data_IF_673808336725
#
_entry.id   IF_673808336725
#
_cell.length_a   1.000
_cell.length_b   1.000
_cell.length_c   1.000
_cell.angle_alpha   90.00
_cell.angle_beta   90.00
_cell.angle_gamma   90.00
#
_symmetry.space_group_name_H-M   'P 1'
#
loop_
_entity.id
_entity.type
_entity.pdbx_description
1 polymer ?
#
# COMPACT_ATOMS: atom_id res chain seq x y z
N UNK A 1 26.98 9.95 -26.89
CA UNK A 1 27.38 10.41 -25.61
C UNK A 1 26.89 9.72 -24.59
N UNK A 2 28.10 10.01 -23.89
CA UNK A 2 27.60 8.65 -22.17
C UNK A 2 27.24 9.50 -21.03
N UNK A 3 25.38 8.97 -20.90
CA UNK A 3 24.52 8.82 -19.91
C UNK A 3 25.41 7.46 -19.35
N UNK A 4 26.35 8.00 -18.33
CA UNK A 4 26.63 6.88 -17.18
C UNK A 4 27.12 7.70 -15.92
N UNK A 5 27.40 8.39 -16.02
CA UNK A 5 27.48 9.60 -14.72
C UNK A 5 26.51 9.36 -13.57
N UNK A 6 25.43 9.45 -14.01
CA UNK A 6 23.96 9.74 -12.77
C UNK A 6 23.96 8.45 -12.22
N UNK A 7 23.52 7.48 -12.91
CA UNK A 7 23.05 6.28 -12.10
C UNK A 7 24.47 5.86 -10.58
N UNK A 8 25.78 6.20 -11.44
CA UNK A 8 26.86 6.38 -10.36
C UNK A 8 26.57 6.82 -8.88
N UNK A 9 26.49 8.24 -9.27
CA UNK A 9 26.53 9.26 -8.34
C UNK A 9 25.01 9.25 -6.97
N UNK A 10 23.99 8.03 -8.03
CA UNK A 10 22.77 7.61 -6.79
C UNK A 10 23.72 6.37 -5.85
N UNK A 11 24.54 5.45 -6.69
CA UNK A 11 25.08 4.54 -5.57
C UNK A 11 25.94 5.47 -4.62
N UNK A 12 26.47 6.07 -4.65
CA UNK A 12 27.39 7.09 -3.79
C UNK A 12 26.55 7.37 -3.02
N UNK A 13 25.60 8.57 -2.71
CA UNK A 13 24.82 8.64 -2.00
C UNK A 13 23.94 7.84 -1.28
N UNK A 14 23.94 6.88 -1.56
CA UNK A 14 22.71 5.62 -1.04
C UNK A 14 23.57 4.85 0.34
N UNK A 15 25.15 5.09 -0.49
CA UNK A 15 26.10 4.27 0.30
C UNK A 15 26.82 5.07 1.39
N UNK A 16 26.59 6.45 1.25
CA UNK A 16 26.72 7.56 2.41
C UNK A 16 25.79 7.70 3.59
N UNK A 17 24.64 7.26 3.09
CA UNK A 17 23.55 7.58 4.15
C UNK A 17 23.56 6.12 4.88
N UNK A 18 24.13 5.34 4.71
CA UNK A 18 24.25 4.16 5.34
C UNK A 18 25.36 4.12 6.12
N UNK A 19 26.64 4.52 5.68
CA UNK A 19 27.76 4.99 6.39
C UNK A 19 27.63 6.67 7.01
N UNK A 20 26.83 7.17 7.10
CA UNK A 20 26.35 8.00 7.91
C UNK A 20 25.67 7.65 9.76
N UNK A 21 24.80 6.36 9.58
CA UNK A 21 23.76 5.56 10.66
C UNK A 21 25.14 4.62 10.71
N UNK A 22 26.11 3.84 10.03
CA UNK A 22 27.51 3.14 11.00
C UNK A 22 28.35 4.13 11.35
N UNK A 23 28.43 5.36 10.62
CA UNK A 23 29.56 6.47 11.57
C UNK A 23 29.21 6.82 12.67
N UNK A 24 27.44 7.12 12.50
CA UNK A 24 26.91 7.30 14.19
C UNK A 24 26.96 6.55 15.22
N UNK A 25 26.79 5.25 15.19
CA UNK A 25 27.35 4.37 15.73
C UNK A 25 28.60 3.83 16.18
N UNK A 26 29.33 4.03 15.44
CA UNK A 26 30.87 3.70 15.08
C UNK A 26 31.58 4.78 16.28
N UNK A 27 31.05 6.27 15.69
CA UNK A 27 31.44 7.92 17.00
C UNK A 27 30.87 7.10 18.16
N UNK A 28 29.63 6.60 18.62
CA UNK A 28 29.25 6.17 20.02
C UNK A 28 29.94 5.34 20.65
N UNK A 29 30.53 4.23 19.54
CA UNK A 29 31.22 3.62 20.10
C UNK A 29 32.92 3.71 20.44
N UNK A 30 33.32 4.45 19.71
CA UNK A 30 35.09 4.92 19.03
C UNK A 30 34.92 6.02 20.43
N UNK A 31 34.29 6.66 20.95
CA UNK A 31 34.09 8.15 21.72
C UNK A 31 33.67 7.65 22.90
N UNK A 32 32.76 7.10 23.26
CA UNK A 32 32.50 6.47 24.49
C UNK A 32 32.91 5.29 25.46
N UNK A 33 32.63 4.09 24.19
CA UNK A 33 33.52 2.93 24.89
C UNK A 33 34.59 2.30 24.97
N UNK A 34 35.85 2.89 24.20
CA UNK A 34 36.49 3.08 23.69
C UNK A 34 37.34 3.45 25.17
N UNK A 35 36.93 4.69 25.25
CA UNK A 35 37.42 5.19 26.60
C UNK A 35 37.35 4.65 27.74
N UNK A 36 35.98 4.17 27.99
CA UNK A 36 35.82 3.51 28.98
C UNK A 36 36.70 1.69 29.44
N UNK A 37 36.76 1.37 28.39
CA UNK A 37 37.26 -0.46 28.02
C UNK A 37 38.97 0.12 28.35
N UNK A 38 39.55 1.22 27.61
CA UNK A 38 40.68 1.82 28.24
C UNK A 38 40.92 2.17 29.68
N UNK A 39 40.06 2.83 30.24
CA UNK A 39 40.01 3.41 31.52
C UNK A 39 39.92 2.07 32.55
N UNK A 40 38.99 1.01 32.09
CA UNK A 40 39.07 -0.35 32.94
C UNK A 40 40.61 -0.78 32.77
N UNK A 41 41.28 -1.14 31.77
CA UNK A 41 42.62 -1.91 31.46
C UNK A 41 43.44 -1.21 31.69
N UNK A 42 43.98 0.21 31.84
CA UNK A 42 44.47 1.10 32.45
C UNK A 42 44.05 0.65 33.97
N UNK A 43 43.32 0.78 34.69
CA UNK A 43 42.80 0.60 35.80
C UNK A 43 43.22 -0.61 36.66
N UNK A 44 43.27 -1.92 35.34
CA UNK A 44 44.10 -2.99 36.00
C UNK A 44 45.19 -3.11 36.23
N UNK A 45 46.08 -2.67 34.99
CA UNK A 45 47.30 -2.92 34.63
C UNK A 45 48.22 -1.82 35.84
N UNK A 46 47.67 -0.73 36.11
CA UNK A 46 47.71 0.14 37.47
C UNK A 46 48.05 -0.73 38.88
N UNK A 47 46.74 -1.95 38.57
CA UNK A 47 46.69 -2.84 40.21
C UNK A 47 47.68 -3.70 40.08
N UNK A 48 48.53 -4.09 38.94
CA UNK A 48 49.26 -5.04 38.51
C UNK A 48 50.95 -4.75 38.84
N UNK A 49 50.95 -3.49 39.06
CA UNK A 49 52.65 -2.99 39.68
C UNK A 49 53.54 -2.67 39.05
N UNK A 50 53.22 -2.55 37.14
CA UNK A 50 54.32 -2.51 36.32
C UNK A 50 53.68 -1.48 34.88
N UNK A 51 53.62 -0.23 35.54
CA UNK A 51 53.59 0.68 34.69
C UNK A 51 54.44 2.20 34.91
N UNK A 52 55.88 1.87 33.77
CA UNK A 52 56.44 2.67 33.88
C UNK A 52 56.13 3.42 32.67
N UNK A 53 55.94 4.93 33.13
CA UNK A 53 55.80 5.65 31.62
C UNK A 53 56.20 5.54 30.37
N UNK A 54 55.13 5.54 29.50
CA UNK A 54 55.46 5.92 28.11
C UNK A 54 53.91 6.52 27.68
N UNK A 55 53.20 7.39 28.78
CA UNK A 55 51.68 7.79 28.36
C UNK A 55 52.21 9.46 27.74
N UNK A 56 53.21 10.15 27.65
CA UNK A 56 52.96 11.22 27.54
C UNK A 56 53.76 11.67 25.67
N UNK A 57 54.28 10.85 25.36
CA UNK A 57 55.12 11.08 23.85
C UNK A 57 53.63 10.23 22.64
N UNK A 58 52.99 9.40 22.88
CA UNK A 58 52.23 8.82 21.75
C UNK A 58 50.72 9.60 21.99
N UNK A 59 50.54 10.68 22.21
CA UNK A 59 49.26 11.55 21.89
C UNK A 59 49.75 12.23 21.03
N UNK A 60 51.32 12.91 21.13
CA UNK A 60 51.41 13.93 20.15
C UNK A 60 51.56 13.87 18.50
N UNK A 61 52.07 12.35 18.55
CA UNK A 61 52.54 11.60 16.85
C UNK A 61 51.10 11.50 16.20
N UNK A 62 49.71 11.68 16.95
CA UNK A 62 48.44 11.90 16.06
C UNK A 62 47.77 12.55 15.08
N UNK A 63 49.45 13.82 14.94
CA UNK A 63 49.03 14.84 13.83
C UNK A 63 50.25 15.15 12.78
N UNK A 64 51.20 14.50 12.92
CA UNK A 64 52.06 14.91 12.25
C UNK A 64 53.02 13.93 11.56
N UNK A 65 53.42 13.93 10.45
CA UNK A 65 54.56 13.39 9.69
C UNK A 65 55.72 13.56 9.83
N UNK A 66 56.34 12.29 10.66
CA UNK A 66 57.71 12.20 10.49
C UNK A 66 57.92 10.79 10.18
N UNK A 67 58.90 10.22 8.63
CA UNK A 67 59.59 9.16 9.20
C UNK A 67 60.94 8.96 10.06
N UNK A 68 61.00 8.05 10.68
CA UNK A 68 62.38 7.93 11.42
C UNK A 68 62.25 5.97 11.35
N UNK A 69 63.32 5.47 10.97
CA UNK A 69 63.48 3.79 11.27
C UNK A 69 64.10 4.07 12.55
N UNK A 70 62.97 3.02 13.26
CA UNK A 70 63.26 1.96 14.20
C UNK A 70 62.76 0.61 14.21
N UNK A 71 63.35 -0.50 13.22
CA UNK A 71 62.62 -1.89 13.55
C UNK A 71 62.52 -2.02 15.16
N UNK A 72 61.94 -2.43 15.95
CA UNK A 72 62.53 -3.71 16.60
C UNK A 72 61.42 -2.67 18.38
N UNK A 73 60.47 -4.30 18.87
CA UNK A 73 60.03 -4.45 20.03
C UNK A 73 58.45 -4.02 19.62
N UNK A 74 57.44 -4.67 19.12
CA UNK A 74 56.29 -4.26 19.36
C UNK A 74 55.12 -5.17 18.64
N UNK A 75 55.90 -6.34 19.03
CA UNK A 75 54.70 -7.58 18.93
C UNK A 75 53.41 -8.07 19.97
N UNK A 76 53.22 -7.45 20.72
CA UNK A 76 52.23 -7.91 22.01
C UNK A 76 51.35 -6.94 21.54
N UNK A 77 51.27 -5.71 21.16
CA UNK A 77 50.85 -4.32 20.70
C UNK A 77 49.77 -4.43 19.72
N UNK A 78 50.16 -5.19 18.31
CA UNK A 78 49.24 -5.40 16.95
C UNK A 78 48.35 -6.54 17.25
N UNK A 79 48.30 -7.13 18.67
CA UNK A 79 47.46 -8.55 18.52
C UNK A 79 46.20 -7.73 19.26
N UNK A 80 46.06 -6.64 20.28
CA UNK A 80 45.30 -6.26 20.83
C UNK A 80 44.55 -5.62 20.13
N UNK A 81 45.17 -4.70 19.59
CA UNK A 81 44.47 -3.29 18.47
C UNK A 81 43.62 -3.93 16.98
N UNK A 82 44.10 -5.44 16.66
CA UNK A 82 43.69 -6.21 15.76
C UNK A 82 42.37 -6.61 16.24
N UNK A 83 42.14 -7.38 17.29
CA UNK A 83 40.90 -7.80 18.29
C UNK A 83 39.91 -6.42 18.85
N UNK A 84 40.62 -5.34 19.27
CA UNK A 84 39.72 -4.67 19.14
C UNK A 84 38.24 -3.94 17.87
N UNK A 85 39.38 -3.55 16.93
CA UNK A 85 39.09 -3.48 15.31
C UNK A 85 37.66 -4.41 15.05
N UNK A 86 38.74 -5.60 15.17
CA UNK A 86 37.64 -7.02 14.73
C UNK A 86 36.02 -6.92 15.69
N UNK A 87 36.62 -6.29 16.94
CA UNK A 87 35.49 -6.53 18.20
C UNK A 87 34.28 -5.07 17.72
N UNK A 88 35.32 -3.77 17.03
CA UNK A 88 33.90 -2.72 16.98
C UNK A 88 33.55 -3.13 15.33
N UNK A 89 33.84 -3.47 14.34
CA UNK A 89 33.30 -4.27 13.30
C UNK A 89 32.40 -5.00 13.48
N UNK A 90 32.67 -6.12 14.09
CA UNK A 90 31.54 -7.31 14.60
C UNK A 90 30.34 -6.53 15.44
N UNK A 91 30.69 -5.43 16.29
CA UNK A 91 29.37 -4.94 16.87
C UNK A 91 28.92 -3.68 16.05
N UNK A 92 29.80 -3.13 15.63
CA UNK A 92 28.71 -2.52 14.16
C UNK A 92 27.82 -2.88 13.58
N UNK A 93 28.01 -4.32 12.68
CA UNK A 93 27.63 -5.23 11.89
C UNK A 93 26.14 -5.63 12.96
N UNK A 94 26.53 -6.06 13.54
CA UNK A 94 24.88 -6.80 14.47
C UNK A 94 24.30 -5.71 14.91
N UNK A 95 24.87 -4.23 15.70
CA UNK A 95 23.89 -3.44 15.98
C UNK A 95 23.43 -2.82 14.37
N UNK A 96 24.00 -3.01 13.58
CA UNK A 96 23.07 -2.38 11.92
C UNK A 96 21.99 -3.68 11.68
N UNK A 97 22.56 -4.72 11.96
CA UNK A 97 21.50 -5.79 11.65
C UNK A 97 20.28 -5.97 12.69
N UNK A 98 20.58 -5.65 13.76
CA UNK A 98 19.21 -5.35 15.24
C UNK A 98 18.57 -4.23 14.34
N UNK A 99 18.77 -3.07 14.52
CA UNK A 99 18.43 -1.96 14.13
C UNK A 99 17.58 -2.38 12.62
N UNK A 100 18.26 -2.61 11.78
CA UNK A 100 17.06 -3.17 10.25
C UNK A 100 16.36 -4.12 11.09
N UNK A 101 16.40 -5.40 11.99
CA UNK A 101 15.23 -6.21 12.59
C UNK A 101 13.93 -5.69 12.88
N UNK A 102 14.63 -4.53 13.97
CA UNK A 102 13.79 -4.07 14.43
C UNK A 102 12.97 -2.89 13.47
N UNK A 103 13.51 -1.85 12.84
CA UNK A 103 13.09 -1.46 12.12
C UNK A 103 12.08 -1.57 10.86
N UNK A 104 12.70 -3.20 10.39
CA UNK A 104 11.80 -3.80 9.45
C UNK A 104 10.87 -4.21 9.65
N UNK A 105 10.79 -4.35 11.17
CA UNK A 105 9.43 -5.05 11.85
C UNK A 105 8.66 -6.24 11.77
N UNK A 106 10.02 -7.10 11.65
CA UNK A 106 10.56 -8.19 11.48
C UNK A 106 9.69 -9.24 12.49
N UNK A 107 10.42 -8.55 13.95
CA UNK A 107 9.97 -8.89 14.76
C UNK A 107 8.44 -9.29 15.49
N UNK A 108 7.73 -8.18 14.47
CA UNK A 108 6.04 -8.70 14.20
C UNK A 108 5.11 -9.43 13.41
N UNK A 109 5.94 -10.61 12.81
CA UNK A 109 5.75 -11.88 12.32
C UNK A 109 5.86 -12.98 13.77
N UNK A 110 6.53 -12.75 14.93
CA UNK A 110 6.05 -13.28 15.71
C UNK A 110 5.43 -13.34 16.80
N UNK A 111 5.11 -12.00 16.95
CA UNK A 111 3.75 -11.66 17.92
C UNK A 111 2.63 -11.38 17.10
N UNK A 112 1.32 -11.81 17.27
CA UNK A 112 0.05 -11.48 17.07
C UNK A 112 -0.34 -10.52 17.92
N UNK A 113 -0.94 -9.42 16.98
CA UNK A 113 -1.82 -8.67 17.36
C UNK A 113 -2.11 -8.03 18.55
N UNK A 114 -1.41 -6.62 18.39
CA UNK A 114 -2.30 -5.08 19.14
C UNK A 114 -1.40 -3.83 19.40
N UNK A 115 -1.28 -3.42 17.75
CA UNK A 115 -0.91 -2.46 17.64
C UNK A 115 -2.23 -1.33 17.49
N UNK A 116 -2.77 -0.74 18.15
CA UNK A 116 -3.81 0.19 18.27
C UNK A 116 -2.67 1.41 18.08
N UNK A 117 -3.21 2.07 16.55
CA UNK A 117 -2.72 3.28 16.50
C UNK A 117 -2.47 4.42 17.70
N UNK A 118 -2.20 5.36 18.15
CA UNK A 118 -2.32 6.33 18.65
C UNK A 118 -3.13 7.07 18.17
N UNK A 119 -4.32 7.67 18.60
CA UNK A 119 -5.25 9.42 18.75
C UNK A 119 -6.58 8.58 19.04
N UNK A 120 -7.06 7.81 19.97
CA UNK A 120 -8.57 7.63 20.60
C UNK A 120 -8.91 9.09 21.38
N UNK A 121 -8.92 9.94 20.61
CA UNK A 121 -10.23 10.88 21.12
C UNK A 121 -11.75 10.51 21.35
N UNK A 122 -12.64 10.31 22.56
CA UNK A 122 -13.70 9.55 22.37
C UNK A 122 -14.66 9.61 21.57
N UNK A 123 -14.40 8.35 20.41
CA UNK A 123 -15.39 8.13 19.35
C UNK A 123 -16.70 8.07 19.70
N UNK A 124 -17.49 8.04 20.99
CA UNK A 124 -18.94 7.78 20.92
C UNK A 124 -19.58 8.99 21.21
N UNK A 125 -18.99 10.46 21.39
CA UNK A 125 -19.58 11.88 21.48
C UNK A 125 -19.50 11.96 19.90
N UNK A 126 -18.98 12.10 18.82
CA UNK A 126 -18.65 12.14 17.24
C UNK A 126 -20.04 11.25 16.66
N UNK A 127 -20.01 10.30 16.91
CA UNK A 127 -20.90 9.42 15.82
C UNK A 127 -22.08 9.81 16.40
N UNK A 128 -22.54 10.69 17.37
CA UNK A 128 -23.65 11.07 17.51
C UNK A 128 -24.85 12.06 16.36
N UNK A 129 -23.20 13.14 15.59
CA UNK A 129 -24.10 14.17 15.16
C UNK A 129 -24.33 13.98 13.79
N UNK A 130 -23.52 13.31 13.18
CA UNK A 130 -23.56 12.41 11.97
C UNK A 130 -24.83 12.06 11.12
N UNK A 131 -25.59 11.63 11.84
CA UNK A 131 -27.16 10.41 11.85
C UNK A 131 -27.92 11.80 11.90
N UNK A 132 -28.29 12.82 10.88
CA UNK A 132 -30.10 12.35 10.58
C UNK A 132 -30.14 11.12 10.00
N UNK A 133 -30.63 10.28 10.88
CA UNK A 133 -30.82 9.11 10.39
C UNK A 133 -32.13 9.76 9.11
N UNK A 134 -32.36 9.66 8.46
CA UNK A 134 -32.91 8.78 7.34
C UNK A 134 -33.59 7.72 7.92
N UNK A 135 -34.95 8.01 7.84
CA UNK A 135 -35.45 6.55 8.44
C UNK A 135 -35.53 5.66 7.15
N UNK A 136 -35.18 4.73 7.26
CA UNK A 136 -34.48 4.07 5.96
C UNK A 136 -35.54 2.69 5.97
N UNK A 137 -36.10 2.71 4.88
CA UNK A 137 -37.35 1.36 5.15
C UNK A 137 -36.66 0.06 5.58
N UNK A 138 -37.27 -0.50 6.09
CA UNK A 138 -36.76 -1.47 5.92
C UNK A 138 -35.84 -2.77 4.84
N UNK A 139 -36.75 -2.47 3.47
CA UNK A 139 -36.19 -3.51 2.44
C UNK A 139 -34.73 -2.32 2.37
N UNK A 140 -34.53 -1.05 2.33
CA UNK A 140 -33.19 -0.49 2.05
C UNK A 140 -31.99 -1.19 3.10
N UNK A 141 -32.62 -0.68 4.47
CA UNK A 141 -31.47 -1.12 5.36
C UNK A 141 -31.05 -2.87 5.40
N UNK A 142 -32.09 -3.32 4.76
CA UNK A 142 -31.76 -5.14 4.81
C UNK A 142 -30.57 -5.51 3.55
N UNK A 143 -31.02 -4.66 2.23
CA UNK A 143 -29.43 -4.18 1.13
C UNK A 143 -28.78 -3.75 1.67
N UNK A 144 -28.81 -2.86 2.64
CA UNK A 144 -27.54 -2.05 2.75
C UNK A 144 -26.42 -3.31 3.76
N UNK A 145 -27.38 -3.61 4.60
CA UNK A 145 -26.46 -5.05 5.49
C UNK A 145 -26.32 -6.30 4.42
N UNK A 146 -27.10 -6.16 3.74
CA UNK A 146 -26.62 -7.69 2.71
C UNK A 146 -25.26 -7.11 1.85
N UNK A 147 -25.16 -5.93 1.31
CA UNK A 147 -24.19 -5.22 0.39
C UNK A 147 -22.72 -5.20 1.46
N UNK A 148 -22.71 -4.89 2.39
CA UNK A 148 -21.80 -4.88 3.33
C UNK A 148 -21.13 -6.49 3.54
N UNK A 149 -21.92 -7.29 3.23
CA UNK A 149 -21.14 -9.23 3.64
C UNK A 149 -21.03 -9.80 2.56
N UNK A 150 -20.86 -8.65 0.95
CA UNK A 150 -20.31 -9.12 -0.10
C UNK A 150 -18.49 -8.72 -0.16
N UNK A 151 -17.86 -8.43 0.73
CA UNK A 151 -16.49 -8.83 1.07
C UNK A 151 -15.92 -10.03 0.19
N UNK A 152 -15.14 -10.41 -0.73
CA UNK A 152 -14.15 -11.16 -0.66
C UNK A 152 -12.93 -11.37 -0.07
N UNK A 153 -12.34 -12.59 0.67
CA UNK A 153 -11.03 -12.97 0.52
C UNK A 153 -9.82 -12.59 -0.27
N UNK A 154 -8.97 -11.96 -0.01
CA UNK A 154 -7.49 -11.93 -0.50
C UNK A 154 -7.57 -12.91 -1.55
N UNK A 155 -7.46 -14.60 -0.83
CA UNK A 155 -7.20 -15.47 -1.14
C UNK A 155 -8.33 -15.63 -2.63
N UNK A 156 -9.82 -15.29 -2.40
CA UNK A 156 -10.46 -15.84 -3.37
C UNK A 156 -10.37 -14.81 -4.59
N UNK A 157 -10.05 -13.57 -4.28
CA UNK A 157 -9.50 -12.55 -5.37
C UNK A 157 -8.19 -13.27 -6.15
N UNK A 158 -7.62 -13.54 -5.57
CA UNK A 158 -6.04 -14.40 -6.26
C UNK A 158 -6.65 -15.44 -6.92
N UNK A 159 -7.05 -16.37 -6.48
CA UNK A 159 -7.74 -17.43 -7.12
C UNK A 159 -8.78 -17.25 -8.41
N UNK A 160 -9.29 -16.29 -8.26
CA UNK A 160 -10.22 -15.36 -9.49
C UNK A 160 -8.89 -15.17 -10.87
N UNK A 161 -8.10 -14.67 -10.22
CA UNK A 161 -7.37 -14.19 -11.25
C UNK A 161 -6.27 -15.08 -11.50
N UNK A 162 -6.13 -15.87 -11.03
CA UNK A 162 -4.71 -16.81 -11.48
C UNK A 162 -5.84 -18.26 -11.83
N UNK A 163 -7.05 -18.54 -11.76
CA UNK A 163 -8.09 -19.61 -12.39
C UNK A 163 -8.72 -19.97 -13.25
N UNK A 164 -9.75 -18.41 -13.10
CA UNK A 164 -10.72 -17.73 -13.41
C UNK A 164 -10.72 -17.18 -15.05
N UNK A 165 -9.85 -16.24 -14.72
CA UNK A 165 -9.54 -15.27 -16.01
C UNK A 165 -8.65 -16.40 -17.12
N UNK A 166 -7.81 -16.84 -16.74
CA UNK A 166 -6.99 -17.77 -18.31
C UNK A 166 -7.83 -18.89 -18.58
N UNK A 167 -8.77 -19.00 -17.86
CA UNK A 167 -10.00 -20.17 -18.38
C UNK A 167 -11.13 -19.94 -19.11
N UNK A 168 -11.22 -18.48 -19.34
CA UNK A 168 -12.44 -17.40 -20.07
C UNK A 168 -12.31 -18.10 -21.50
N UNK A 169 -13.34 -19.09 -21.49
CA UNK A 169 -13.85 -19.26 -23.51
C UNK A 169 -13.81 -17.38 -24.41
N UNK A 170 -12.67 -17.90 -25.37
CA UNK A 170 -12.80 -17.30 -26.38
C UNK A 170 -12.43 -15.97 -26.04
N UNK A 171 -11.59 -16.02 -25.03
CA UNK A 171 -11.09 -14.42 -24.14
C UNK A 171 -9.38 -15.20 -23.32
N UNK A 172 -8.68 -14.39 -23.75
CA UNK A 172 -7.38 -14.38 -23.31
C UNK A 172 -6.42 -13.19 -22.56
N UNK A 173 -7.04 -13.05 -21.43
CA UNK A 173 -6.52 -11.65 -20.41
C UNK A 173 -5.15 -11.18 -20.30
N UNK A 174 -4.68 -10.45 -21.13
CA UNK A 174 -3.82 -9.84 -21.30
C UNK A 174 -3.53 -8.61 -20.08
N UNK A 175 -3.08 -8.88 -18.69
CA UNK A 175 -2.79 -7.96 -17.57
C UNK A 175 -2.11 -6.91 -18.02
N UNK A 176 -1.40 -6.51 -18.73
CA UNK A 176 -0.72 -5.13 -19.03
C UNK A 176 -2.01 -4.36 -19.93
N UNK A 177 -3.22 -4.92 -20.79
CA UNK A 177 -3.86 -4.19 -21.42
C UNK A 177 -5.42 -4.10 -21.03
N UNK A 178 -6.01 -5.22 -20.38
CA UNK A 178 -7.09 -5.42 -19.75
C UNK A 178 -7.07 -4.14 -18.41
N UNK A 179 -8.36 -3.70 -18.49
CA UNK A 179 -8.83 -2.73 -17.39
C UNK A 179 -10.12 -3.39 -16.54
N UNK A 180 -10.49 -3.60 -15.65
CA UNK A 180 -11.36 -3.65 -14.97
C UNK A 180 -13.01 -3.63 -15.56
N UNK A 181 -13.15 -2.97 -16.22
CA UNK A 181 -14.34 -2.92 -17.53
C UNK A 181 -14.19 -4.44 -18.19
N UNK A 182 -13.07 -4.46 -18.69
CA UNK A 182 -12.92 -5.70 -19.61
C UNK A 182 -12.78 -7.17 -18.52
N UNK A 183 -12.73 -7.25 -17.78
CA UNK A 183 -13.04 -7.78 -16.91
C UNK A 183 -13.90 -8.17 -16.35
N UNK A 184 -15.10 -7.21 -16.04
CA UNK A 184 -16.26 -7.44 -15.58
C UNK A 184 -17.06 -8.02 -16.98
N UNK A 185 -17.12 -7.45 -18.04
CA UNK A 185 -17.87 -7.97 -19.25
C UNK A 185 -17.44 -9.40 -19.64
N UNK A 186 -15.59 -9.40 -19.70
CA UNK A 186 -15.47 -11.01 -19.82
C UNK A 186 -15.32 -12.16 -19.18
N UNK A 187 -15.49 -12.16 -17.99
CA UNK A 187 -15.06 -12.67 -16.92
C UNK A 187 -16.51 -12.78 -15.38
N UNK A 188 -16.88 -11.50 -14.93
CA UNK A 188 -17.42 -11.56 -13.43
C UNK A 188 -18.73 -11.99 -14.44
N UNK A 189 -19.44 -11.66 -15.51
CA UNK A 189 -21.26 -11.30 -15.94
C UNK A 189 -21.11 -13.05 -16.68
N UNK A 190 -20.41 -13.19 -17.68
CA UNK A 190 -20.50 -14.70 -17.98
C UNK A 190 -20.33 -16.01 -16.87
N UNK A 191 -19.46 -15.98 -15.84
CA UNK A 191 -19.51 -16.69 -15.02
C UNK A 191 -20.60 -16.78 -14.35
N UNK A 192 -21.46 -15.70 -13.62
CA UNK A 192 -22.50 -15.51 -13.25
C UNK A 192 -23.85 -15.45 -13.23
N UNK A 193 -23.96 -15.52 -14.46
CA UNK A 193 -24.64 -15.83 -15.49
C UNK A 193 -25.90 -16.75 -15.02
N UNK A 194 -25.81 -17.51 -14.99
CA UNK A 194 -26.77 -18.87 -14.50
C UNK A 194 -27.18 -18.27 -13.36
N UNK A 195 -26.57 -17.67 -12.35
CA UNK A 195 -26.54 -17.31 -10.90
C UNK A 195 -27.80 -15.77 -10.59
N UNK A 196 -27.53 -15.28 -11.88
CA UNK A 196 -27.83 -13.92 -11.70
C UNK A 196 -27.58 -12.85 -10.88
N UNK A 197 -26.45 -13.36 -9.90
CA UNK A 197 -25.82 -12.68 -8.58
C UNK A 197 -24.66 -11.92 -9.02
N UNK A 198 -24.02 -11.42 -8.30
CA UNK A 198 -23.00 -10.47 -7.61
C UNK A 198 -21.86 -11.82 -7.80
N UNK A 199 -20.62 -11.63 -7.57
CA UNK A 199 -19.51 -12.76 -7.93
C UNK A 199 -19.40 -13.02 -6.35
N UNK A 200 -19.19 -11.98 -5.84
CA UNK A 200 -18.98 -12.15 -4.22
C UNK A 200 -19.70 -13.01 -3.64
N UNK A 201 -21.16 -13.00 -4.07
CA UNK A 201 -22.48 -13.61 -3.21
C UNK A 201 -22.43 -15.15 -3.94
N UNK A 202 -21.83 -15.01 -5.09
CA UNK A 202 -22.08 -16.54 -5.87
C UNK A 202 -21.79 -17.57 -5.21
N UNK A 203 -21.89 -18.85 -5.65
CA UNK A 203 -21.36 -19.99 -5.59
C UNK A 203 -20.05 -20.56 -5.82
N UNK A 204 -20.04 -19.51 -7.00
CA UNK A 204 -17.95 -19.33 -7.46
C UNK A 204 -16.96 -18.77 -6.68
N UNK A 205 -17.74 -18.06 -5.81
CA UNK A 205 -16.51 -17.43 -4.85
C UNK A 205 -16.26 -18.27 -3.85
N UNK A 206 -16.92 -18.96 -3.20
CA UNK A 206 -16.68 -20.31 -2.05
C UNK A 206 -16.60 -19.37 -0.91
N UNK A 207 -16.28 -18.13 -0.72
CA UNK A 207 -16.18 -17.46 0.51
C UNK A 207 -17.68 -17.47 1.66
N UNK A 208 -18.96 -17.62 1.03
CA UNK A 208 -19.78 -17.75 1.45
C UNK A 208 -20.28 -15.78 1.87
N UNK A 209 -21.34 -15.42 2.86
CA UNK A 209 -21.29 -13.89 3.65
C UNK A 209 -20.01 -13.37 3.99
N UNK A 210 -19.08 -12.19 3.45
CA UNK A 210 -17.95 -12.09 4.19
C UNK A 210 -18.53 -10.42 4.36
N UNK A 211 -18.26 -10.52 5.67
CA UNK A 211 -18.36 -8.75 6.28
C UNK A 211 -17.04 -7.99 5.58
N UNK A 212 -17.01 -6.77 4.89
CA UNK A 212 -15.81 -6.55 4.42
C UNK A 212 -14.84 -5.60 5.34
N UNK A 213 -13.79 -5.71 5.30
CA UNK A 213 -12.41 -5.44 6.21
C UNK A 213 -12.11 -3.85 5.60
N UNK A 214 -12.01 -3.89 4.66
CA UNK A 214 -11.93 -2.94 3.49
C UNK A 214 -12.40 -2.36 2.21
N UNK A 215 -12.95 -1.16 2.09
CA UNK A 215 -13.58 -0.89 1.23
C UNK A 215 -12.29 -0.85 -0.06
N UNK A 216 -12.78 -0.46 -1.42
CA UNK A 216 -11.52 -0.48 -2.43
C UNK A 216 -12.27 0.58 -3.54
N UNK A 217 -11.75 1.73 -3.38
CA UNK A 217 -12.16 2.69 -4.18
C UNK A 217 -11.69 2.79 -5.57
N UNK A 218 -11.79 2.42 -6.71
CA UNK A 218 -10.91 2.24 -7.57
C UNK A 218 -11.42 2.87 -8.98
N UNK A 219 -11.20 2.82 -10.01
CA UNK A 219 -12.37 3.28 -11.49
C UNK A 219 -11.85 2.25 -12.43
N UNK A 220 -12.82 1.85 -13.11
CA UNK A 220 -13.31 0.82 -13.94
C UNK A 220 -12.12 0.81 -14.94
N UNK A 221 -11.74 2.02 -15.61
CA UNK A 221 -10.47 2.39 -16.66
C UNK A 221 -9.37 1.98 -16.51
N UNK A 222 -9.02 1.62 -14.67
CA UNK A 222 -7.74 1.26 -14.72
C UNK A 222 -7.25 -0.20 -15.15
N UNK A 223 -6.30 -0.13 -15.33
CA UNK A 223 -5.90 -1.89 -15.26
C UNK A 223 -6.44 -2.66 -14.25
N UNK A 224 -6.63 -3.89 -14.50
CA UNK A 224 -7.45 -5.27 -13.47
C UNK A 224 -6.00 -5.59 -12.69
N UNK A 225 -5.01 -5.96 -13.34
CA UNK A 225 -3.91 -6.15 -12.58
C UNK A 225 -3.55 -4.88 -11.41
N UNK A 226 -3.44 -3.64 -11.98
CA UNK A 226 -3.37 -2.82 -11.17
C UNK A 226 -3.66 -2.45 -9.42
N UNK A 227 -5.44 -3.16 -10.19
CA UNK A 227 -6.49 -2.69 -8.65
C UNK A 227 -5.83 -4.11 -8.27
N UNK A 228 -5.70 -5.15 -8.48
CA UNK A 228 -5.45 -6.41 -7.79
C UNK A 228 -4.00 -5.90 -6.63
N UNK A 229 -3.08 -5.59 -7.82
CA UNK A 229 -2.06 -5.18 -6.92
C UNK A 229 -1.92 -4.11 -5.71
N UNK A 230 -2.85 -3.09 -6.25
CA UNK A 230 -3.14 -1.90 -4.78
C UNK A 230 -3.77 -2.66 -3.22
N UNK A 231 -4.31 -4.03 -3.79
CA UNK A 231 -4.81 -4.31 -2.74
C UNK A 231 -4.19 -5.37 -2.89
N UNK A 232 -2.86 -6.11 -3.03
CA UNK A 232 -2.03 -6.95 -2.48
C UNK A 232 -0.86 -6.31 -1.74
N UNK A 233 -0.47 -5.36 -1.84
CA UNK A 233 0.13 -4.53 -1.69
C UNK A 233 -0.32 -3.25 -0.38
N UNK A 234 -1.82 -3.70 -0.37
CA UNK A 234 -2.59 -2.83 1.10
C UNK A 234 -2.58 -4.27 2.32
N UNK A 235 -2.39 -5.43 1.49
CA UNK A 235 -2.63 -6.09 2.47
C UNK A 235 -1.53 -6.35 3.75
N UNK A 236 -0.09 -6.32 2.51
CA UNK A 236 0.82 -6.17 2.98
C UNK A 236 1.77 -5.00 3.60
N UNK A 237 1.16 -3.99 3.30
CA UNK A 237 1.04 -2.51 4.28
C UNK A 237 2.27 -2.21 3.59
N UNK A 238 2.44 -1.90 2.01
CA UNK A 238 3.43 -1.29 0.95
C UNK A 238 2.68 -0.37 0.99
N UNK A 239 3.52 0.49 0.65
CA UNK A 239 2.90 2.07 0.06
C UNK A 239 2.74 2.39 -1.35
N UNK A 240 3.86 1.56 -2.35
CA UNK A 240 3.45 1.26 -3.71
C UNK A 240 3.36 -0.06 -4.08
N UNK A 241 2.59 -0.14 -4.93
CA UNK A 241 1.90 -2.13 -5.95
C UNK A 241 3.27 -2.30 -6.91
N UNK A 242 3.83 -1.85 -7.35
CA UNK A 242 4.93 -2.05 -8.52
C UNK A 242 5.32 -3.80 -8.27
N UNK A 243 6.04 -3.77 -7.39
CA UNK A 243 6.56 -5.06 -6.60
C UNK A 243 5.12 -6.20 -6.54
N UNK A 244 3.83 -6.14 -6.47
CA UNK A 244 3.22 -6.60 -6.28
C UNK A 244 2.59 -6.89 -7.80
N UNK A 245 2.43 -6.08 -8.55
CA UNK A 245 2.28 -6.13 -10.04
C UNK A 245 3.04 -7.32 -10.94
N UNK A 246 4.59 -7.00 -10.70
CA UNK A 246 5.35 -7.63 -11.03
C UNK A 246 5.22 -9.42 -11.28
N UNK A 247 4.93 -9.60 -9.16
CA UNK A 247 4.81 -10.75 -8.83
C UNK A 247 3.66 -11.37 -9.54
N UNK A 248 2.45 -10.52 -9.46
CA UNK A 248 1.63 -11.11 -10.23
C UNK A 248 1.63 -11.95 -11.48
N UNK A 249 2.24 -11.09 -12.54
CA UNK A 249 2.50 -11.62 -13.75
C UNK A 249 3.88 -12.79 -13.65
N UNK A 250 5.01 -12.51 -13.39
CA UNK A 250 5.98 -13.42 -13.44
C UNK A 250 5.65 -14.62 -11.91
N UNK A 251 5.39 -14.65 -11.31
CA UNK A 251 5.36 -15.78 -10.40
C UNK A 251 4.10 -15.63 -9.23
N UNK A 252 2.87 -15.62 -9.47
CA UNK A 252 1.80 -15.44 -8.42
C UNK A 252 1.87 -16.71 -7.45
N UNK A 253 2.52 -17.83 -7.41
CA UNK A 253 2.35 -19.04 -6.67
C UNK A 253 3.22 -18.09 -5.96
N UNK A 254 4.08 -17.89 -5.62
CA UNK A 254 5.33 -16.98 -4.68
C UNK A 254 4.74 -16.13 -3.67
N UNK A 255 3.84 -15.00 -4.88
CA UNK A 255 3.10 -14.03 -4.43
C UNK A 255 2.32 -14.36 -3.24
N UNK A 256 1.37 -15.90 -3.40
CA UNK A 256 0.43 -16.18 -2.65
C UNK A 256 1.19 -17.27 -1.32
N UNK A 257 2.42 -17.47 -1.43
CA UNK A 257 2.77 -17.88 -0.30
C UNK A 257 3.33 -17.02 0.51
N UNK A 258 4.12 -16.10 0.02
CA UNK A 258 4.10 -14.66 1.34
C UNK A 258 2.96 -14.16 1.90
N UNK A 259 1.65 -14.33 1.02
CA UNK A 259 0.48 -13.93 1.43
C UNK A 259 -0.22 -14.73 2.65
N UNK A 260 -0.23 -16.14 2.68
CA UNK A 260 -0.04 -17.12 3.19
C UNK A 260 1.12 -17.25 4.77
N UNK A 261 2.28 -17.06 4.30
CA UNK A 261 2.65 -16.94 5.73
C UNK A 261 3.00 -15.59 6.57
N UNK A 262 2.24 -14.13 5.81
CA UNK A 262 1.72 -13.13 6.65
C UNK A 262 0.81 -13.90 7.08
N UNK A 263 -0.39 -14.45 6.85
CA UNK A 263 -1.44 -14.98 7.26
C UNK A 263 -2.58 -13.44 6.75
N UNK A 264 -2.80 -12.43 5.47
CA UNK A 264 -3.14 -12.05 5.00
C UNK A 264 -4.11 -12.25 4.30
N UNK A 265 -4.35 -13.41 3.89
CA UNK A 265 -4.98 -14.52 2.80
C UNK A 265 -6.75 -14.08 3.15
N UNK A 266 -6.85 -14.18 4.29
CA UNK A 266 -8.35 -13.95 4.87
C UNK A 266 -8.96 -12.52 4.96
N UNK A 267 -8.04 -11.50 4.64
CA UNK A 267 -8.14 -10.05 4.92
C UNK A 267 -9.36 -10.14 3.41
N UNK A 268 -10.58 -9.17 4.16
CA UNK A 268 -11.65 -9.31 3.25
C UNK A 268 -11.69 -7.65 2.34
N UNK A 269 -12.15 -7.66 1.15
CA UNK A 269 -12.17 -6.63 0.51
C UNK A 269 -13.24 -6.26 -0.44
N UNK A 270 -14.07 -5.40 0.08
CA UNK A 270 -15.35 -5.01 -0.79
C UNK A 270 -14.52 -3.89 -1.98
N UNK A 271 -14.89 -4.37 -3.25
CA UNK A 271 -14.46 -4.22 -4.89
C UNK A 271 -15.77 -3.97 -5.39
N UNK A 272 -16.54 -3.03 -6.06
CA UNK A 272 -17.25 -2.95 -6.71
C UNK A 272 -17.89 -3.77 -7.71
N UNK A 273 -16.73 -3.81 -8.34
CA UNK A 273 -16.51 -5.03 -10.10
C UNK A 273 -17.29 -6.35 -9.17
N UNK A 274 -16.99 -6.97 -8.25
CA UNK A 274 -17.49 -8.47 -7.48
C UNK A 274 -18.58 -8.12 -6.50
N UNK A 275 -18.59 -7.01 -6.21
CA UNK A 275 -19.92 -7.05 -4.91
C UNK A 275 -21.38 -6.29 -5.35
N UNK A 276 -21.30 -6.01 -6.90
CA UNK A 276 -22.25 -5.11 -7.08
C UNK A 276 -22.68 -6.10 -7.85
N UNK A 277 -24.08 -6.92 -8.00
CA UNK A 277 -24.37 -7.25 -9.24
C UNK A 277 -24.97 -6.91 -10.68
N UNK A 278 -24.04 -7.34 -11.35
CA UNK A 278 -23.86 -6.71 -12.58
C UNK A 278 -24.77 -7.22 -13.07
N UNK A 279 -25.71 -7.94 -13.01
CA UNK A 279 -27.09 -8.46 -13.81
C UNK A 279 -28.23 -7.65 -13.74
N UNK A 280 -28.29 -6.82 -12.68
CA UNK A 280 -29.25 -5.58 -12.64
C UNK A 280 -28.75 -4.66 -12.59
N UNK A 281 -27.78 -4.55 -13.27
CA UNK A 281 -26.71 -2.97 -13.33
C UNK A 281 -26.91 -2.63 -14.96
N UNK A 282 -26.10 -3.60 -15.77
CA UNK A 282 -25.17 -3.02 -16.76
C UNK A 282 -25.27 -4.60 -17.62
N UNK A 283 -25.41 -5.95 -17.91
CA UNK A 283 -25.12 -6.82 -18.32
C UNK A 283 -25.97 -6.91 -19.64
N UNK A 284 -27.05 -6.07 -19.99
CA UNK A 284 -27.44 -6.45 -21.07
C UNK A 284 -27.34 -4.92 -22.31
N UNK A 285 -26.64 -4.03 -21.83
CA UNK A 285 -26.17 -2.99 -22.64
C UNK A 285 -24.87 -3.30 -22.86
N UNK A 286 -24.02 -2.82 -23.81
CA UNK A 286 -22.80 -2.21 -24.24
C UNK A 286 -22.32 -1.28 -25.63
N UNK A 287 -23.25 -0.10 -24.89
CA UNK A 287 -22.62 1.38 -26.00
C UNK A 287 -21.35 1.06 -26.39
N UNK A 288 -20.41 1.17 -25.74
CA UNK A 288 -18.78 1.62 -25.99
C UNK A 288 -17.66 0.87 -25.32
N UNK A 289 -18.03 -0.08 -24.53
CA UNK A 289 -16.91 -1.00 -24.20
C UNK A 289 -16.21 -1.99 -24.99
N UNK A 290 -15.10 -1.52 -25.22
CA UNK A 290 -14.62 -2.59 -26.56
C UNK A 290 -13.16 -3.17 -26.21
N UNK A 291 -12.96 -4.41 -26.62
CA UNK A 291 -11.48 -5.21 -26.39
C UNK A 291 -10.68 -4.40 -27.06
N UNK A 292 -9.58 -4.12 -25.88
CA UNK A 292 -8.46 -3.73 -26.63
C UNK A 292 -7.50 -3.91 -27.93
N UNK A 293 -7.79 -4.98 -28.15
CA UNK A 293 -7.10 -5.88 -29.57
C UNK A 293 -7.81 -5.93 -30.70
N UNK A 294 -8.96 -6.73 -30.23
CA UNK A 294 -10.06 -6.68 -31.31
C UNK A 294 -10.70 -5.63 -31.86
N UNK A 295 -10.82 -4.47 -30.99
CA UNK A 295 -11.64 -3.39 -30.81
C UNK A 295 -13.07 -3.85 -30.90
N UNK A 296 -13.53 -5.21 -31.04
CA UNK A 296 -15.01 -5.38 -30.98
C UNK A 296 -15.69 -5.13 -29.65
N UNK A 297 -17.11 -4.58 -30.02
CA UNK A 297 -17.60 -4.54 -28.36
C UNK A 297 -17.82 -6.08 -27.33
N UNK A 298 -17.65 -5.75 -26.04
CA UNK A 298 -17.55 -7.00 -25.42
C UNK A 298 -19.34 -7.43 -25.77
N UNK A 299 -19.23 -8.71 -25.40
CA UNK A 299 -21.26 -9.09 -25.75
C UNK A 299 -21.72 -8.83 -24.63
N UNK A 300 -22.85 -8.79 -24.72
CA UNK A 300 -24.41 -8.82 -23.91
C UNK A 300 -24.70 -10.01 -23.11
N UNK A 301 -25.13 -9.94 -22.17
CA UNK A 301 -25.96 -11.09 -21.55
C UNK A 301 -27.19 -11.37 -22.28
N UNK A 302 -27.65 -12.81 -21.76
CA UNK A 302 -28.74 -13.37 -22.48
C UNK A 302 -29.48 -13.47 -20.89
N UNK A 303 -29.16 -13.11 -19.68
CA UNK A 303 -29.80 -13.55 -18.69
C UNK A 303 -31.22 -13.15 -18.50
N UNK A 304 -32.17 -13.26 -17.67
CA UNK A 304 -33.81 -12.59 -17.42
C UNK A 304 -33.73 -11.68 -16.32
N UNK A 305 -32.31 -11.06 -16.01
CA UNK A 305 -32.92 -10.08 -15.09
C UNK A 305 -32.97 -8.94 -15.79
N UNK A 306 -33.21 -7.69 -15.03
CA UNK A 306 -34.07 -6.33 -15.86
C UNK A 306 -32.75 -5.64 -15.32
N UNK A 307 -32.94 -4.84 -16.09
CA UNK A 307 -31.92 -3.68 -15.69
C UNK A 307 -32.39 -2.47 -14.79
N UNK A 308 -31.76 -2.00 -13.90
CA UNK A 308 -32.51 -1.30 -12.76
C UNK A 308 -32.52 0.40 -13.23
N UNK A 309 -33.80 0.41 -13.73
CA UNK A 309 -33.50 2.23 -13.99
C UNK A 309 -33.73 2.74 -12.44
N UNK A 310 -32.97 3.41 -11.98
CA UNK A 310 -32.87 4.59 -10.88
C UNK A 310 -32.91 6.06 -11.24
N UNK A 311 -33.54 6.88 -11.58
CA UNK A 311 -33.26 8.29 -12.35
C UNK A 311 -33.21 9.05 -11.18
N UNK A 312 -33.98 8.73 -9.80
CA UNK A 312 -33.94 9.57 -9.00
C UNK A 312 -33.24 9.02 -7.72
N UNK A 313 -32.12 8.16 -7.59
CA UNK A 313 -31.27 7.10 -7.01
C UNK A 313 -32.09 6.83 -5.60
N UNK A 314 -33.85 6.37 -5.48
CA UNK A 314 -34.38 6.13 -4.67
C UNK A 314 -34.67 4.98 -4.45
N UNK A 315 -34.25 3.88 -5.35
CA UNK A 315 -34.68 2.62 -5.91
C UNK A 315 -34.02 1.63 -4.69
N UNK A 316 -35.00 0.87 -3.97
CA UNK A 316 -34.59 -0.07 -2.56
C UNK A 316 -34.05 -1.19 -3.27
N UNK A 317 -34.73 -1.31 -5.07
CA UNK A 317 -33.71 -2.77 -6.29
C UNK A 317 -32.27 -2.14 -6.40
N UNK A 318 -32.14 -0.53 -6.83
CA UNK A 318 -30.53 -0.74 -7.07
C UNK A 318 -29.75 -0.41 -6.30
N UNK A 319 -28.50 -1.52 -6.47
CA UNK A 319 -27.53 -1.70 -5.40
C UNK A 319 -26.56 -0.07 -5.36
N UNK A 320 -26.23 0.15 -6.55
CA UNK A 320 -25.18 1.65 -6.62
C UNK A 320 -25.20 2.89 -6.06
N UNK A 321 -27.10 3.04 -5.72
CA UNK A 321 -27.48 4.25 -4.89
C UNK A 321 -26.95 3.72 -3.22
N UNK A 322 -26.72 2.89 -2.72
CA UNK A 322 -26.55 2.53 -1.14
C UNK A 322 -25.25 2.26 -1.03
N UNK A 323 -23.83 2.76 -2.10
CA UNK A 323 -22.63 2.70 -1.35
C UNK A 323 -22.46 3.94 -0.14
N UNK A 324 -22.64 4.97 -0.18
CA UNK A 324 -22.71 6.03 1.02
C UNK A 324 -23.41 4.84 2.69
N UNK A 325 -24.35 4.94 2.69
CA UNK A 325 -24.98 4.10 3.66
C UNK A 325 -24.13 2.64 3.93
N UNK A 326 -23.93 1.80 2.97
CA UNK A 326 -22.78 0.75 2.75
C UNK A 326 -21.85 1.04 3.98
N UNK A 327 -21.22 2.10 3.18
CA UNK A 327 -19.70 2.77 3.88
C UNK A 327 -20.07 3.34 5.71
N UNK A 328 -21.29 4.14 5.70
CA UNK A 328 -21.88 4.29 6.50
C UNK A 328 -22.02 2.96 8.10
N UNK A 329 -22.53 1.99 7.26
CA UNK A 329 -22.79 0.59 8.06
C UNK A 329 -21.47 0.02 8.35
N UNK A 330 -20.72 -0.26 7.52
CA UNK A 330 -19.47 -0.72 7.42
C UNK A 330 -18.24 -0.05 8.81
N UNK A 331 -18.40 0.99 8.56
CA UNK A 331 -17.30 1.92 9.51
C UNK A 331 -18.31 2.19 11.12
N UNK A 332 -19.76 2.24 11.28
CA UNK A 332 -20.97 2.19 12.19
C UNK A 332 -20.53 0.81 13.03
N UNK A 333 -20.61 -0.56 12.35
CA UNK A 333 -20.78 -1.39 13.08
C UNK A 333 -19.42 -2.32 12.82
N UNK A 334 -17.86 -1.98 12.64
CA UNK A 334 -16.80 -2.04 12.78
C UNK A 334 -15.31 -1.30 11.76
N UNK A 335 -14.35 -1.95 12.15
CA UNK A 335 -13.28 -0.77 11.60
C UNK A 335 -13.12 -1.06 10.23
N UNK A 336 -14.34 -0.83 9.54
CA UNK A 336 -13.81 -0.56 7.80
C UNK A 336 -12.77 0.46 7.60
N UNK A 337 -11.60 0.24 6.83
CA UNK A 337 -10.75 0.99 6.32
C UNK A 337 -11.29 0.97 4.84
N UNK A 338 -10.66 2.43 4.29
CA UNK A 338 -10.78 2.35 2.85
C UNK A 338 -9.27 2.44 2.33
N UNK A 339 -9.26 2.02 1.12
CA UNK A 339 -8.07 2.15 -0.01
C UNK A 339 -8.10 2.39 -1.56
N UNK A 340 -7.54 3.43 -1.57
CA UNK A 340 -7.74 4.13 -2.66
C UNK A 340 -6.54 3.46 -3.99
N UNK A 341 -7.06 2.45 -5.06
CA UNK A 341 -6.58 2.04 -5.56
C UNK A 341 -6.73 3.01 -7.46
N UNK A 342 -5.24 4.03 -7.16
CA UNK A 342 -4.98 4.87 -8.12
C UNK A 342 -4.21 4.47 -9.61
N UNK A 343 -4.45 4.53 -10.73
CA UNK A 343 -4.11 4.05 -11.45
C UNK A 343 -2.86 5.40 -11.81
N UNK A 344 -2.00 4.88 -12.88
CA UNK A 344 -0.67 5.84 -13.16
C UNK A 344 -1.06 7.28 -13.66
N UNK A 345 -2.05 6.78 -14.54
CA UNK A 345 -2.71 8.40 -15.14
C UNK A 345 -3.42 9.55 -14.44
N UNK A 346 -3.36 9.05 -12.96
CA UNK A 346 -4.76 9.50 -11.67
C UNK A 346 -6.16 9.62 -12.21
N UNK A 347 -6.61 9.13 -13.01
CA UNK A 347 -7.79 9.14 -13.96
C UNK A 347 -8.46 8.85 -12.86
N UNK A 348 -8.72 8.18 -11.97
CA UNK A 348 -9.38 7.71 -10.63
C UNK A 348 -9.89 9.21 -10.24
N UNK A 349 -9.20 10.28 -10.26
CA UNK A 349 -9.37 11.33 -9.50
C UNK A 349 -10.41 12.44 -10.44
N UNK A 350 -10.48 11.73 -11.77
CA UNK A 350 -11.40 12.56 -12.86
C UNK A 350 -12.48 11.91 -12.97
N UNK A 351 -13.06 10.80 -12.33
CA UNK A 351 -14.03 10.16 -11.78
C UNK A 351 -15.42 10.65 -10.25
N UNK A 352 -16.14 11.50 -10.92
CA UNK A 352 -17.16 11.79 -9.60
C UNK A 352 -17.83 10.98 -8.43
N UNK A 353 -18.15 9.83 -9.40
CA UNK A 353 -17.70 8.46 -7.83
C UNK A 353 -17.05 8.18 -7.07
N UNK A 354 -15.86 8.05 -7.65
CA UNK A 354 -14.44 7.55 -6.84
C UNK A 354 -14.58 8.88 -5.74
N UNK A 355 -14.54 10.04 -6.35
CA UNK A 355 -13.70 11.10 -5.33
C UNK A 355 -15.28 11.42 -4.58
N UNK A 356 -16.16 11.30 -4.81
CA UNK A 356 -17.59 11.06 -3.69
C UNK A 356 -16.82 10.18 -2.70
N UNK A 357 -16.83 9.14 -3.04
CA UNK A 357 -16.41 7.85 -2.06
C UNK A 357 -15.26 8.36 -0.92
N UNK A 358 -14.21 8.93 -1.73
CA UNK A 358 -13.27 9.17 -0.99
C UNK A 358 -13.61 10.39 -0.12
N UNK A 359 -14.75 11.01 -0.32
CA UNK A 359 -14.98 12.25 0.67
C UNK A 359 -15.47 11.20 1.58
N UNK A 360 -16.52 10.91 1.66
CA UNK A 360 -17.63 9.93 2.33
C UNK A 360 -16.53 8.81 3.48
N UNK A 361 -15.95 8.23 2.89
CA UNK A 361 -14.87 7.45 3.65
C UNK A 361 -14.05 8.88 4.85
N UNK A 362 -13.97 10.03 4.39
CA UNK A 362 -13.10 10.86 5.28
C UNK A 362 -14.00 11.22 6.67
N UNK A 363 -15.27 11.58 6.02
CA UNK A 363 -16.62 12.04 6.69
C UNK A 363 -17.01 11.18 8.03
N UNK A 364 -16.92 9.79 7.23
CA UNK A 364 -16.98 8.90 8.59
C UNK A 364 -16.00 8.22 9.57
N UNK A 365 -14.72 8.84 8.99
CA UNK A 365 -13.73 9.13 9.82
C UNK A 365 -12.52 7.82 9.54
N UNK A 366 -13.33 6.74 8.32
CA UNK A 366 -12.57 5.60 8.25
C UNK A 366 -11.18 6.01 7.68
N UNK A 367 -10.03 5.09 8.09
CA UNK A 367 -8.25 5.02 7.91
C UNK A 367 -8.40 4.86 6.30
N UNK A 368 -7.92 5.88 5.61
CA UNK A 368 -7.63 5.72 4.13
C UNK A 368 -5.98 5.30 3.38
N UNK A 369 -6.12 4.70 2.82
CA UNK A 369 -4.85 4.21 2.42
C UNK A 369 -4.53 4.82 0.66
N UNK A 370 -3.91 5.45 0.05
CA UNK A 370 -3.81 5.42 -1.28
C UNK A 370 -2.72 4.54 -1.78
N UNK A 371 -3.23 4.01 -2.71
CA UNK A 371 -2.10 3.08 -3.26
C UNK A 371 -1.67 3.72 -4.96
N UNK A 372 -0.29 3.32 -4.84
CA UNK A 372 0.26 4.09 -6.29
C UNK A 372 1.17 2.41 -6.90
N UNK A 373 0.92 2.53 -8.00
CA UNK A 373 2.64 2.23 -8.90
C UNK A 373 3.62 2.35 -8.30
N UNK A 374 4.18 3.52 -8.69
CA UNK A 374 5.76 4.21 -7.82
C UNK A 374 5.47 5.56 -7.44
N UNK A 375 6.73 6.42 -6.60
CA UNK A 375 6.59 7.51 -6.35
C UNK A 375 7.40 7.91 -8.11
N UNK A 376 7.99 7.39 -9.03
CA UNK A 376 8.02 8.33 -9.92
C UNK A 376 7.14 8.09 -10.78
N UNK A 377 6.09 7.24 -11.08
CA UNK A 377 5.03 7.81 -11.55
C UNK A 377 4.00 8.77 -11.26
N UNK A 378 3.96 9.22 -10.01
CA UNK A 378 2.99 10.06 -9.48
C UNK A 378 3.81 11.30 -9.75
N UNK A 379 4.86 11.54 -9.09
CA UNK A 379 5.59 12.91 -8.84
C UNK A 379 5.17 13.74 -10.11
N UNK A 380 5.57 13.00 -11.34
CA UNK A 380 5.44 14.43 -12.23
C UNK A 380 3.87 14.92 -12.98
N UNK A 381 3.05 14.19 -12.23
CA UNK A 381 1.72 14.31 -12.51
C UNK A 381 0.71 14.89 -11.41
N UNK A 382 1.61 15.24 -10.12
CA UNK A 382 1.07 15.94 -9.16
C UNK A 382 0.69 16.63 -9.11
N UNK A 383 0.95 17.78 -10.23
CA UNK A 383 0.49 19.22 -10.21
C UNK A 383 -1.33 19.37 -11.31
N UNK A 384 -1.46 17.65 -11.45
CA UNK A 384 -3.03 17.34 -11.91
C UNK A 384 -3.84 17.52 -11.18
N UNK A 385 -3.27 17.27 -9.97
CA UNK A 385 -4.27 16.84 -8.66
C UNK A 385 -4.53 18.10 -7.84
N UNK A 386 -3.84 19.52 -8.45
CA UNK A 386 -4.03 20.87 -7.56
C UNK A 386 -5.19 21.24 -8.13
N UNK A 387 -5.40 21.02 -9.39
CA UNK A 387 -7.02 22.12 -9.70
C UNK A 387 -8.00 20.94 -9.91
N UNK A 388 -8.48 20.19 -8.79
CA UNK A 388 -9.52 19.54 -8.55
C UNK A 388 -10.77 20.05 -8.35
N UNK A 389 -11.62 19.80 -9.42
CA UNK A 389 -12.83 20.81 -9.39
C UNK A 389 -14.27 19.04 -9.55
N UNK A 390 -15.22 18.74 -8.32
CA UNK A 390 -15.54 17.40 -8.92
C UNK A 390 -16.95 18.12 -10.24
N UNK A 391 -17.31 19.50 -10.86
CA UNK A 391 -17.86 20.01 -12.06
C UNK A 391 -17.11 19.28 -13.08
N UNK A 392 -15.90 19.21 -13.02
CA UNK A 392 -15.18 19.05 -14.33
C UNK A 392 -15.00 17.31 -14.57
N UNK A 393 -15.22 16.44 -13.43
CA UNK A 393 -15.58 15.16 -13.27
C UNK A 393 -15.94 14.44 -14.44
N UNK A 394 -16.53 13.03 -14.00
CA UNK A 394 -16.89 12.22 -15.03
C UNK A 394 -17.50 11.09 -14.48
N UNK A 395 -18.70 10.76 -15.10
CA UNK A 395 -19.97 10.05 -14.54
C UNK A 395 -20.00 9.49 -15.76
N UNK A 396 -20.71 8.06 -15.32
CA UNK A 396 -21.04 7.26 -16.25
C UNK A 396 -21.91 7.48 -17.06
N UNK A 397 -23.37 8.76 -16.56
CA UNK A 397 -24.27 9.28 -17.46
C UNK A 397 -24.01 10.55 -17.04
N UNK A 398 -24.81 11.72 -17.49
CA UNK A 398 -24.63 12.97 -16.74
C UNK A 398 -25.88 13.12 -15.94
N UNK A 399 -26.92 12.03 -15.74
CA UNK A 399 -28.15 12.15 -14.97
C UNK A 399 -27.05 11.68 -13.40
N UNK A 400 -25.78 10.77 -13.37
CA UNK A 400 -25.36 10.40 -12.28
C UNK A 400 -24.60 11.45 -12.14
N UNK A 401 -24.12 12.52 -12.87
CA UNK A 401 -23.17 13.21 -12.23
C UNK A 401 -23.97 14.21 -11.44
N UNK A 402 -24.73 14.45 -12.25
CA UNK A 402 -26.05 15.92 -11.65
C UNK A 402 -26.38 15.08 -10.47
N UNK A 403 -26.54 14.28 -9.85
CA UNK A 403 -26.83 13.50 -8.67
C UNK A 403 -25.99 13.69 -7.53
N UNK A 404 -24.55 13.51 -8.41
CA UNK A 404 -23.19 13.51 -7.30
C UNK A 404 -23.53 14.98 -6.98
N UNK A 405 -23.16 15.85 -7.63
CA UNK A 405 -23.20 17.08 -7.46
C UNK A 405 -24.13 17.87 -6.89
N UNK A 406 -25.76 17.57 -6.99
CA UNK A 406 -26.83 17.72 -5.97
C UNK A 406 -26.62 17.09 -4.68
N UNK A 407 -26.40 16.53 -4.46
CA UNK A 407 -25.62 15.81 -3.22
C UNK A 407 -24.54 16.25 -2.44
N UNK A 408 -23.37 16.69 -3.32
CA UNK A 408 -22.37 17.56 -2.76
C UNK A 408 -23.26 19.08 -2.30
N UNK A 409 -24.29 19.64 -3.16
CA UNK A 409 -24.61 20.53 -2.92
C UNK A 409 -25.28 21.03 -1.68
N UNK A 410 -26.40 19.85 -1.57
CA UNK A 410 -27.27 19.54 -0.49
C UNK A 410 -26.15 19.66 0.59
N UNK A 411 -25.28 18.74 0.73
CA UNK A 411 -24.39 18.42 2.24
C UNK A 411 -23.36 19.75 2.29
N UNK A 412 -22.72 19.89 1.77
CA UNK A 412 -21.76 20.86 1.95
C UNK A 412 -21.09 22.07 1.05
N UNK A 413 -21.98 22.24 -0.05
CA UNK A 413 -22.01 23.12 -1.06
C UNK A 413 -20.44 22.27 -1.89
N UNK A 414 -20.47 22.85 -3.31
CA UNK A 414 -19.56 22.49 -4.09
C UNK A 414 -18.32 22.76 -3.89
N UNK A 415 -18.06 24.05 -3.70
CA UNK A 415 -16.69 25.21 -3.62
C UNK A 415 -16.40 24.45 -2.02
N UNK A 416 -16.86 24.53 -1.01
CA UNK A 416 -16.48 23.62 0.45
C UNK A 416 -16.04 22.32 -0.02
N UNK A 417 -16.74 21.31 -0.96
CA UNK A 417 -16.09 20.20 -1.35
C UNK A 417 -14.90 20.44 -1.79
N UNK A 418 -15.21 21.02 -2.79
CA UNK A 418 -13.72 20.89 -3.52
C UNK A 418 -12.57 21.37 -2.91
N UNK A 419 -12.83 22.51 -1.75
CA UNK A 419 -11.79 22.81 -1.35
C UNK A 419 -11.53 21.89 -0.14
N UNK A 420 -12.08 21.06 0.69
CA UNK A 420 -11.99 19.88 1.67
C UNK A 420 -11.35 18.55 0.42
N UNK A 421 -11.61 18.84 -0.45
CA UNK A 421 -11.25 17.11 -1.48
C UNK A 421 -9.63 17.15 -1.31
N UNK A 422 -9.17 18.45 -1.86
CA UNK A 422 -7.98 19.26 -2.47
C UNK A 422 -7.10 19.12 -0.82
N UNK A 423 -7.48 19.36 0.41
CA UNK A 423 -6.80 19.23 1.55
C UNK A 423 -6.99 17.82 1.91
N UNK A 424 -7.57 17.23 1.99
CA UNK A 424 -7.77 15.81 1.94
C UNK A 424 -6.37 14.99 1.13
N UNK A 425 -6.47 15.91 -0.24
CA UNK A 425 -5.46 14.88 -1.10
C UNK A 425 -4.15 15.48 -1.01
N UNK A 426 -4.15 17.14 -0.91
CA UNK A 426 -2.47 17.69 -0.64
C UNK A 426 -1.81 17.71 0.33
N UNK A 427 -2.64 18.17 1.37
CA UNK A 427 -1.92 18.49 2.36
C UNK A 427 -1.06 18.04 3.08
N UNK A 428 0.27 18.99 3.20
CA UNK A 428 1.10 18.14 3.49
C UNK A 428 1.81 16.95 4.82
N UNK A 429 0.78 17.63 5.39
CA UNK A 429 1.33 17.18 6.53
C UNK A 429 -0.18 15.96 7.27
N UNK A 430 -1.09 15.67 6.55
CA UNK A 430 -2.01 14.82 7.27
C UNK A 430 -2.93 14.23 5.86
N UNK A 431 -2.80 14.84 4.41
CA UNK A 431 -3.57 14.65 3.19
C UNK A 431 -2.77 13.14 2.95
N UNK A 432 -3.41 12.67 2.18
CA UNK A 432 -3.67 11.34 1.38
C UNK A 432 -2.24 10.94 0.83
N UNK A 433 -1.50 12.04 0.04
CA UNK A 433 0.02 12.37 0.13
C UNK A 433 1.21 12.57 0.59
N UNK A 434 0.48 13.17 1.80
CA UNK A 434 1.82 13.44 2.62
C UNK A 434 2.35 12.24 2.90
N UNK A 435 1.70 11.00 3.04
CA UNK A 435 2.56 9.59 3.06
C UNK A 435 3.65 9.42 2.10
N UNK A 436 3.38 10.28 1.18
CA UNK A 436 4.48 10.16 -0.49
C UNK A 436 5.73 11.19 -0.43
N UNK A 437 5.03 12.49 -0.05
CA UNK A 437 5.84 13.49 0.20
C UNK A 437 7.13 12.97 1.60
N UNK A 438 6.50 12.98 2.53
CA UNK A 438 7.65 13.04 3.56
C UNK A 438 7.98 11.49 4.13
N UNK A 439 8.66 11.02 2.43
CA UNK A 439 9.56 10.07 2.25
C UNK A 439 10.52 10.42 3.13
N UNK A 440 10.89 10.91 4.27
CA UNK A 440 11.70 10.95 4.90
C UNK A 440 13.04 9.71 5.43
N UNK A 441 14.09 9.43 5.79
CA UNK A 441 15.09 8.53 6.12
C UNK A 441 14.33 7.53 6.56
N UNK A 442 12.95 7.70 7.26
CA UNK A 442 12.31 6.67 8.06
C UNK A 442 11.57 6.02 7.43
N UNK A 443 10.49 6.37 6.26
CA UNK A 443 10.18 5.63 5.22
C UNK A 443 11.09 5.02 4.44
N UNK A 444 11.98 5.96 3.98
CA UNK A 444 13.32 4.55 2.97
C UNK A 444 13.56 3.87 3.95
N UNK A 445 14.21 3.70 5.18
CA UNK A 445 14.02 2.62 6.20
C UNK A 445 13.08 1.49 6.15
N UNK A 446 11.85 1.84 6.27
CA UNK A 446 10.87 1.14 6.08
C UNK A 446 10.73 0.74 5.25
N UNK A 447 10.83 1.05 3.78
CA UNK A 447 10.98 0.29 2.72
C UNK A 447 12.17 -0.67 2.57
N UNK A 448 13.21 -0.26 2.98
CA UNK A 448 14.64 -1.21 2.90
C UNK A 448 13.96 -2.23 3.82
N UNK A 449 13.34 -2.15 4.82
CA UNK A 449 12.96 -3.10 6.00
C UNK A 449 11.63 -3.70 5.51
N UNK A 450 10.52 -3.16 4.79
CA UNK A 450 10.35 -4.16 4.56
C UNK A 450 10.64 -5.36 2.97
N UNK A 451 11.47 -4.81 1.73
CA UNK A 451 12.13 -5.14 0.91
C UNK A 451 13.11 -6.35 2.01
N UNK A 452 13.77 -6.08 2.83
CA UNK A 452 14.63 -7.40 3.57
C UNK A 452 13.46 -8.39 3.74
N UNK A 453 12.36 -8.16 4.49
CA UNK A 453 11.02 -8.68 4.63
C UNK A 453 10.29 -9.64 3.66
N UNK A 454 10.22 -9.44 2.25
CA UNK A 454 10.48 -9.87 1.27
C UNK A 454 11.32 -10.96 1.03
N UNK A 455 12.27 -10.26 1.45
CA UNK A 455 14.16 -11.56 1.10
C UNK A 455 13.71 -12.18 1.93
N UNK A 456 13.59 -12.12 3.07
CA UNK A 456 13.54 -12.82 4.08
C UNK A 456 12.63 -14.05 4.17
N UNK A 457 11.14 -13.75 3.57
CA UNK A 457 10.18 -14.70 2.97
C UNK A 457 10.42 -15.45 1.33
N UNK A 458 11.28 -14.98 1.09
CA UNK A 458 11.85 -15.90 -0.51
C UNK A 458 12.60 -16.97 -0.11
N UNK A 459 13.12 -16.44 1.40
CA UNK A 459 14.09 -17.98 1.26
C UNK A 459 15.37 -17.73 0.86
N UNK A 460 15.05 -17.12 0.24
CA UNK A 460 16.74 -16.64 -0.26
C UNK A 460 16.37 -17.35 -1.56
N UNK A 461 15.81 -17.11 -2.77
CA UNK A 461 15.79 -17.69 -4.06
C UNK A 461 16.20 -16.70 -4.98
N UNK A 462 16.24 -15.23 -4.48
CA UNK A 462 16.21 -14.25 -5.07
C UNK A 462 15.61 -13.59 -6.07
N UNK A 463 14.28 -13.76 -6.45
CA UNK A 463 13.15 -13.56 -6.98
C UNK A 463 12.57 -12.30 -6.91
N UNK A 464 12.37 -12.09 -5.73
CA UNK A 464 11.79 -10.50 -4.37
C UNK A 464 12.94 -9.66 -5.51
N UNK A 465 14.23 -10.03 -5.08
CA UNK A 465 15.39 -8.94 -5.86
C UNK A 465 15.08 -8.72 -7.25
N UNK A 466 14.98 -10.06 -7.97
CA UNK A 466 14.95 -9.63 -9.13
C UNK A 466 13.32 -8.83 -9.78
N UNK A 467 12.31 -9.56 -9.28
CA UNK A 467 11.22 -8.47 -9.45
C UNK A 467 11.09 -6.92 -9.22
N UNK A 468 12.08 -6.78 -8.15
CA UNK A 468 12.75 -5.29 -7.87
C UNK A 468 13.38 -4.49 -8.62
N UNK A 469 14.25 -5.56 -9.28
CA UNK A 469 15.33 -4.90 -10.00
C UNK A 469 15.10 -4.32 -11.37
N UNK A 470 14.26 -5.08 -12.30
CA UNK A 470 12.99 -4.66 -13.30
C UNK A 470 12.76 -3.42 -12.93
N UNK A 471 12.16 -2.83 -11.90
CA UNK A 471 11.70 -1.65 -11.69
C UNK A 471 12.88 0.04 -11.78
N UNK A 472 13.59 0.05 -11.18
CA UNK A 472 14.44 1.20 -11.66
C UNK A 472 15.03 0.75 -12.95
#
# INVERSE_FOLDING_TARGET
MPVTATSQLGRARRLVVLQVLGLSFSLVLTTFALPAAFFFYWRYTRAIGDARVYMFEWMLDFTGVFETENAGVFEAGDEALASVAVFVQAADILGNAVAVLLLSGSHRLLAEDQQKGCCIGSTDDRRAALAEETEWTPAWKAKVEELSLRGMTLRSLLQFYQENLPTMPDWTYAPAEHKTRDVVRRAIIPLTSKEESAYAASALNGDGPQRAQVMVTHNWGNCFKDLLAAVVSDALQECSFNLATNLLEDDPAFLYEILAKTACLDHTYWICSFAVNQHICICHSNPYDRDPFTRELHPVCTCSSANIFDPDGRSTLSEINKFDDMMYHLSATGDCRQVIAADKALDLFNRAWCVAEIAEAKRLQMTQALKFASKAAIMPRMHTLENLDVRSMRASSETDKEFILNKIAHNTGVEQFNTELQSLILDPKSGLLASWHAMDSWQQIREVGRLIRWGLADGGTGKVWKAWEAHE
#
